data_IF_467453938476
#
_entry.id   IF_467453938476
#
_cell.length_a   1.000
_cell.length_b   1.000
_cell.length_c   1.000
_cell.angle_alpha   90.00
_cell.angle_beta   90.00
_cell.angle_gamma   90.00
#
_symmetry.space_group_name_H-M   'P 1'
#
loop_
_entity.id
_entity.type
_entity.pdbx_description
1 polymer ?
#
# COMPACT_ATOMS: atom_id res chain seq x y z
N UNK A 1 -23.71 -30.94 28.37
CA UNK A 1 -24.53 -31.62 27.71
C UNK A 1 -24.91 -32.48 28.10
N UNK A 2 -26.11 -33.43 28.42
CA UNK A 2 -26.64 -34.74 28.62
C UNK A 2 -26.94 -35.44 27.77
N UNK A 3 -26.37 -36.91 27.09
CA UNK A 3 -27.17 -37.53 25.96
C UNK A 3 -28.46 -38.71 26.84
N UNK A 4 -29.15 -38.59 26.88
CA UNK A 4 -30.23 -40.02 27.26
C UNK A 4 -30.25 -40.74 26.37
N UNK A 5 -29.70 -41.94 26.58
CA UNK A 5 -30.16 -43.19 26.22
C UNK A 5 -31.26 -43.87 26.40
N UNK A 6 -32.55 -44.34 25.58
CA UNK A 6 -33.77 -44.92 25.97
C UNK A 6 -33.77 -46.23 25.79
N UNK A 7 -33.88 -47.49 26.03
CA UNK A 7 -34.50 -48.70 25.32
C UNK A 7 -35.81 -48.82 25.16
N UNK A 8 -36.17 -49.12 23.87
CA UNK A 8 -37.86 -49.61 23.77
C UNK A 8 -37.43 -50.40 22.57
N UNK A 9 -37.12 -51.95 22.78
CA UNK A 9 -37.45 -52.70 22.31
C UNK A 9 -38.72 -54.38 22.81
N UNK A 10 -39.30 -54.37 21.55
CA UNK A 10 -40.60 -55.57 21.97
C UNK A 10 -39.74 -56.87 21.96
N UNK A 11 -38.89 -57.03 22.20
CA UNK A 11 -38.28 -58.30 22.45
C UNK A 11 -37.77 -58.52 24.03
N UNK A 12 -37.88 -59.61 24.62
CA UNK A 12 -37.95 -59.87 25.92
C UNK A 12 -36.47 -59.91 25.94
N UNK A 13 -35.77 -58.91 26.65
CA UNK A 13 -34.09 -59.43 27.04
C UNK A 13 -34.17 -58.40 28.54
N UNK A 14 -34.17 -59.37 30.11
CA UNK A 14 -34.29 -58.76 31.24
C UNK A 14 -33.03 -57.77 31.35
N UNK A 15 -32.18 -57.97 30.66
CA UNK A 15 -31.31 -56.71 31.13
C UNK A 15 -30.43 -56.04 29.74
N UNK A 16 -30.47 -54.73 29.87
CA UNK A 16 -29.45 -54.56 28.58
C UNK A 16 -27.91 -54.01 28.63
N UNK A 17 -27.06 -54.97 28.34
CA UNK A 17 -25.65 -54.75 29.01
C UNK A 17 -25.50 -53.37 27.39
N UNK A 18 -24.82 -52.40 27.61
CA UNK A 18 -24.46 -51.05 27.06
C UNK A 18 -23.02 -51.00 26.95
N UNK A 19 -22.06 -50.79 26.06
CA UNK A 19 -20.79 -50.07 26.19
C UNK A 19 -20.34 -49.22 24.95
N UNK A 20 -19.82 -48.09 25.87
CA UNK A 20 -19.78 -46.84 24.73
C UNK A 20 -18.24 -46.60 24.76
N UNK A 21 -17.79 -46.73 23.08
CA UNK A 21 -16.36 -46.33 22.53
C UNK A 21 -16.44 -45.07 22.20
N UNK A 22 -15.58 -44.44 22.74
CA UNK A 22 -15.03 -42.92 22.09
C UNK A 22 -14.34 -43.09 20.65
N UNK A 23 -14.13 -42.05 19.51
CA UNK A 23 -13.38 -41.78 18.75
C UNK A 23 -12.04 -40.95 19.37
N UNK A 24 -11.81 -40.18 18.76
CA UNK A 24 -10.63 -39.06 18.85
C UNK A 24 -10.07 -38.64 20.38
N UNK A 25 -9.08 -38.39 20.13
CA UNK A 25 -8.59 -37.81 22.33
C UNK A 25 -9.62 -36.79 22.68
N UNK A 26 -9.92 -36.07 22.11
CA UNK A 26 -10.69 -34.66 22.62
C UNK A 26 -11.75 -35.43 23.00
N UNK A 27 -12.91 -36.09 22.89
CA UNK A 27 -13.93 -36.50 23.41
C UNK A 27 -14.13 -37.75 24.28
N UNK A 28 -14.81 -37.21 25.16
CA UNK A 28 -14.97 -37.83 26.51
C UNK A 28 -16.37 -38.64 26.71
N UNK A 29 -17.06 -39.37 26.84
CA UNK A 29 -17.94 -40.15 27.48
C UNK A 29 -17.68 -41.22 29.03
N UNK A 30 -18.93 -40.60 29.78
CA UNK A 30 -19.01 -41.65 31.10
C UNK A 30 -20.25 -41.44 31.64
N UNK A 31 -20.71 -42.82 31.89
CA UNK A 31 -19.66 -44.08 32.13
C UNK A 31 -19.47 -44.44 31.09
N UNK A 32 -18.95 -45.42 30.70
CA UNK A 32 -18.11 -46.39 29.43
C UNK A 32 -19.09 -47.35 29.16
N UNK A 33 -19.59 -47.74 30.28
CA UNK A 33 -20.41 -48.94 30.32
C UNK A 33 -21.79 -49.01 31.52
N UNK A 34 -22.63 -49.47 31.44
CA UNK A 34 -23.97 -49.48 32.16
C UNK A 34 -24.89 -50.72 31.83
N UNK A 35 -25.84 -50.96 32.73
CA UNK A 35 -26.73 -51.67 32.39
C UNK A 35 -28.47 -51.63 32.44
N UNK A 36 -29.18 -51.44 31.71
CA UNK A 36 -30.66 -51.16 31.79
C UNK A 36 -31.66 -52.12 31.56
N UNK A 37 -32.47 -52.09 32.63
CA UNK A 37 -33.61 -52.80 32.73
C UNK A 37 -34.90 -52.46 31.66
N UNK A 38 -35.44 -53.21 31.38
CA UNK A 38 -36.47 -53.03 30.24
C UNK A 38 -37.21 -51.71 30.51
N UNK A 39 -37.51 -50.73 29.79
CA UNK A 39 -38.28 -49.69 30.17
C UNK A 39 -37.54 -48.57 30.26
N UNK A 40 -36.31 -48.32 31.07
CA UNK A 40 -35.55 -47.72 32.17
C UNK A 40 -34.40 -47.17 30.54
N UNK A 41 -34.42 -45.74 31.14
CA UNK A 41 -33.33 -44.69 30.50
C UNK A 41 -31.93 -44.05 31.34
N UNK A 42 -30.46 -44.36 30.96
CA UNK A 42 -29.68 -43.54 31.60
C UNK A 42 -29.19 -42.49 31.23
N UNK A 43 -28.42 -41.30 31.43
CA UNK A 43 -27.90 -40.77 31.40
C UNK A 43 -26.39 -40.76 31.41
N UNK A 44 -25.51 -40.25 30.16
CA UNK A 44 -23.96 -40.19 29.79
C UNK A 44 -23.78 -38.63 29.90
N UNK A 45 -22.79 -38.32 30.30
CA UNK A 45 -22.34 -37.26 30.08
C UNK A 45 -21.34 -37.63 28.98
N UNK A 46 -21.53 -36.43 27.50
CA UNK A 46 -20.40 -36.29 26.74
C UNK A 46 -19.56 -34.78 27.11
N UNK A 47 -18.59 -34.75 27.49
CA UNK A 47 -17.57 -33.69 26.87
C UNK A 47 -16.60 -33.68 26.21
N UNK A 48 -15.97 -32.44 26.24
CA UNK A 48 -14.79 -32.64 25.19
C UNK A 48 -13.55 -31.60 25.78
N UNK A 49 -12.46 -31.80 25.54
CA UNK A 49 -11.46 -30.94 26.27
C UNK A 49 -10.68 -30.66 25.00
N UNK A 50 -10.99 -29.48 24.64
CA UNK A 50 -10.37 -28.38 24.42
C UNK A 50 -9.20 -27.86 24.42
N UNK A 51 -8.22 -28.39 25.46
CA UNK A 51 -7.10 -27.65 24.88
C UNK A 51 -6.09 -28.01 24.22
N UNK A 52 -5.08 -27.19 23.90
CA UNK A 52 -4.02 -27.01 22.70
C UNK A 52 -4.87 -27.05 20.91
N UNK A 53 -6.51 -26.94 20.78
CA UNK A 53 -6.98 -27.14 20.24
C UNK A 53 -7.25 -26.06 19.47
N UNK A 54 -7.13 -26.30 17.87
CA UNK A 54 -7.85 -25.04 17.37
C UNK A 54 -8.79 -24.34 16.50
N UNK A 55 -9.49 -23.08 16.64
CA UNK A 55 -10.34 -22.93 16.04
C UNK A 55 -10.74 -23.90 15.42
N UNK A 56 -11.80 -24.42 14.92
CA UNK A 56 -12.46 -25.37 13.38
C UNK A 56 -13.92 -26.60 14.23
N UNK A 57 -14.24 -27.07 12.90
CA UNK A 57 -14.75 -28.11 13.54
C UNK A 57 -14.10 -29.39 13.47
N UNK A 58 -14.79 -29.77 14.75
CA UNK A 58 -13.98 -31.48 14.60
C UNK A 58 -15.08 -32.38 14.73
N UNK A 59 -15.16 -33.41 13.95
CA UNK A 59 -16.06 -34.66 13.88
C UNK A 59 -15.55 -35.67 15.09
N UNK A 60 -16.10 -36.16 15.31
CA UNK A 60 -16.18 -37.77 16.17
C UNK A 60 -17.45 -38.73 16.40
N UNK A 61 -17.28 -39.60 16.92
CA UNK A 61 -18.04 -40.50 16.81
C UNK A 61 -17.87 -41.23 18.51
N UNK A 62 -19.54 -41.62 19.05
CA UNK A 62 -19.76 -42.32 19.98
C UNK A 62 -20.30 -43.59 19.43
N UNK A 63 -19.76 -44.54 19.84
CA UNK A 63 -20.56 -45.69 19.35
C UNK A 63 -20.81 -46.56 20.46
N UNK A 64 -22.04 -46.95 19.99
CA UNK A 64 -22.96 -47.65 21.54
C UNK A 64 -23.08 -49.62 20.39
N UNK A 65 -22.54 -50.35 21.75
CA UNK A 65 -22.26 -51.23 21.66
C UNK A 65 -23.53 -52.08 22.46
N UNK A 66 -23.94 -52.95 22.17
CA UNK A 66 -25.39 -53.91 23.18
C UNK A 66 -25.44 -55.32 22.46
N UNK A 67 -25.84 -56.05 23.33
CA UNK A 67 -26.31 -57.25 23.29
C UNK A 67 -28.11 -57.12 22.01
N UNK A 68 -28.50 -56.04 22.11
CA UNK A 68 -29.53 -56.00 20.95
C UNK A 68 -29.08 -54.71 19.92
N UNK A 69 -27.50 -54.45 19.76
CA UNK A 69 -26.85 -54.46 18.27
C UNK A 69 -26.05 -53.27 18.44
N UNK A 70 -25.58 -52.54 17.42
CA UNK A 70 -24.57 -51.87 17.76
C UNK A 70 -25.19 -50.20 16.60
N UNK A 71 -24.82 -49.06 17.31
CA UNK A 71 -24.95 -47.81 16.41
C UNK A 71 -24.08 -46.87 16.40
N UNK A 72 -23.71 -45.92 15.92
CA UNK A 72 -23.22 -44.81 16.10
C UNK A 72 -23.66 -43.33 16.07
N UNK A 73 -23.21 -42.62 17.27
CA UNK A 73 -23.93 -40.99 17.20
C UNK A 73 -22.68 -40.37 16.70
N UNK A 74 -22.89 -39.22 15.98
CA UNK A 74 -22.16 -38.57 15.36
C UNK A 74 -22.04 -37.47 16.15
N UNK A 75 -21.00 -36.95 16.67
CA UNK A 75 -20.05 -36.02 17.18
C UNK A 75 -19.68 -35.00 16.63
N UNK A 76 -20.51 -33.48 16.36
CA UNK A 76 -19.41 -32.29 15.68
C UNK A 76 -18.65 -31.27 17.15
N UNK A 77 -18.12 -30.92 17.38
CA UNK A 77 -17.40 -29.77 17.92
C UNK A 77 -17.14 -28.91 17.37
N UNK A 78 -18.05 -27.94 17.98
CA UNK A 78 -17.98 -26.25 16.76
C UNK A 78 -16.69 -25.32 17.58
N UNK A 79 -15.64 -25.14 17.77
CA UNK A 79 -14.94 -24.51 18.50
C UNK A 79 -14.57 -23.26 17.95
N UNK A 80 -15.20 -21.64 18.50
CA UNK A 80 -15.30 -20.80 18.07
C UNK A 80 -14.22 -19.80 18.04
N UNK A 81 -13.37 -19.11 17.30
CA UNK A 81 -11.75 -18.55 17.84
C UNK A 81 -12.94 -17.45 18.66
N UNK A 82 -11.88 -17.68 20.00
CA UNK A 82 -12.45 -16.91 20.95
C UNK A 82 -12.53 -15.40 20.81
N UNK A 83 -13.16 -14.21 20.95
CA UNK A 83 -13.07 -12.66 20.79
C UNK A 83 -11.68 -12.89 21.52
N UNK A 84 -10.71 -11.74 20.19
CA UNK A 84 -9.43 -10.98 20.67
C UNK A 84 -9.57 -9.54 20.95
N UNK A 85 -8.67 -8.90 21.48
CA UNK A 85 -8.72 -7.76 21.52
C UNK A 85 -7.28 -7.12 20.81
N UNK A 86 -7.17 -6.23 19.97
CA UNK A 86 -5.55 -6.15 18.95
C UNK A 86 -5.67 -4.54 19.77
N UNK A 87 -5.06 -3.78 20.58
CA UNK A 87 -4.31 -2.35 20.17
C UNK A 87 -3.25 -1.85 19.55
N UNK A 88 -3.82 -0.58 18.50
CA UNK A 88 -3.44 -0.35 18.00
C UNK A 88 -2.84 1.07 18.17
N UNK A 89 -1.82 1.72 17.75
CA UNK A 89 -1.50 3.37 17.79
C UNK A 89 -1.23 3.90 16.42
N UNK A 90 -1.95 5.10 16.27
CA UNK A 90 -2.27 5.89 15.22
C UNK A 90 -1.61 7.23 15.49
N UNK A 91 -0.97 7.80 14.64
CA UNK A 91 -0.29 9.02 15.35
C UNK A 91 -1.24 10.56 14.65
N UNK A 92 -1.32 11.62 15.07
CA UNK A 92 -1.81 13.19 14.63
C UNK A 92 -1.66 12.51 12.93
N UNK A 93 -2.74 13.35 12.34
CA UNK A 93 -2.69 13.50 10.97
C UNK A 93 -3.16 12.28 10.59
N UNK A 94 -2.58 12.16 9.03
CA UNK A 94 -3.13 10.90 8.37
C UNK A 94 -2.50 9.29 8.73
N UNK A 95 -3.27 8.29 8.67
CA UNK A 95 -2.95 7.13 8.85
C UNK A 95 -3.45 5.88 7.61
N UNK A 96 -2.88 5.13 7.41
CA UNK A 96 -3.10 4.00 6.54
C UNK A 96 -3.75 3.13 7.93
N UNK A 97 -5.19 2.55 7.73
CA UNK A 97 -6.20 2.18 8.89
C UNK A 97 -6.62 1.14 8.02
N UNK A 98 -7.06 -0.02 8.99
CA UNK A 98 -7.54 -1.48 8.24
C UNK A 98 -8.05 -2.40 9.61
N UNK A 99 -9.39 -2.68 9.24
CA UNK A 99 -10.31 -3.98 10.15
C UNK A 99 -9.12 -5.26 10.57
N UNK A 100 -8.62 -5.28 11.56
CA UNK A 100 -8.04 -6.63 11.56
C UNK A 100 -8.78 -7.63 12.09
N UNK A 101 -9.96 -7.79 12.77
CA UNK A 101 -11.08 -8.66 13.20
C UNK A 101 -12.39 -8.43 12.80
N UNK A 102 -13.01 -9.19 13.40
CA UNK A 102 -14.43 -9.85 12.25
C UNK A 102 -15.18 -8.79 13.63
N UNK A 103 -15.44 -7.33 13.87
CA UNK A 103 -15.84 -6.42 14.54
C UNK A 103 -17.24 -6.54 15.01
N UNK A 104 -18.33 -6.48 15.96
CA UNK A 104 -19.58 -5.72 15.85
C UNK A 104 -20.01 -4.62 15.05
N UNK A 105 -19.16 -3.54 14.70
CA UNK A 105 -19.39 -2.51 14.22
C UNK A 105 -18.20 -2.87 13.33
N UNK A 106 -18.53 -1.85 11.99
CA UNK A 106 -17.73 -1.54 10.90
C UNK A 106 -17.48 -0.04 10.84
N UNK A 107 -18.81 0.66 11.07
CA UNK A 107 -18.24 2.57 11.19
C UNK A 107 -17.42 2.92 12.28
N UNK A 108 -16.56 3.93 11.13
CA UNK A 108 -15.11 4.55 11.06
C UNK A 108 -14.92 5.20 12.57
N UNK A 109 -15.69 5.70 13.07
CA UNK A 109 -16.13 6.76 14.35
C UNK A 109 -16.48 5.68 15.31
N UNK A 110 -16.87 4.71 15.71
CA UNK A 110 -16.98 3.85 16.61
C UNK A 110 -16.29 3.11 16.88
N UNK A 111 -15.07 2.80 15.83
CA UNK A 111 -13.73 2.21 16.16
C UNK A 111 -12.44 3.17 15.99
N UNK A 112 -12.65 4.46 15.72
CA UNK A 112 -11.64 5.36 15.53
C UNK A 112 -12.50 6.83 16.03
N UNK A 113 -12.11 6.56 17.86
CA UNK A 113 -12.94 7.94 18.08
C UNK A 113 -12.69 9.04 17.77
N UNK A 114 -11.21 9.54 17.88
CA UNK A 114 -10.46 10.47 17.92
C UNK A 114 -10.57 10.90 16.05
N UNK A 115 -10.85 10.19 15.31
CA UNK A 115 -10.52 10.37 13.77
C UNK A 115 -11.67 11.65 13.55
N UNK A 116 -10.94 12.43 12.60
CA UNK A 116 -11.52 13.37 11.76
C UNK A 116 -12.88 12.96 11.18
N UNK A 117 -14.19 13.67 10.85
CA UNK A 117 -15.09 13.40 10.58
C UNK A 117 -14.70 13.63 9.01
N UNK A 118 -15.39 12.59 7.96
CA UNK A 118 -15.43 12.55 6.35
C UNK A 118 -13.85 12.21 6.33
N UNK A 119 -12.99 11.80 6.71
CA UNK A 119 -11.41 11.02 6.57
C UNK A 119 -11.64 10.04 6.56
N UNK A 120 -12.35 9.30 6.08
CA UNK A 120 -12.38 7.94 5.63
C UNK A 120 -11.98 7.70 4.34
N UNK A 121 -10.92 7.35 3.53
CA UNK A 121 -11.22 7.18 2.07
C UNK A 121 -10.78 5.74 1.81
N UNK A 122 -11.34 5.21 1.03
CA UNK A 122 -10.77 3.88 0.74
C UNK A 122 -9.94 4.26 -1.27
N UNK A 123 -9.60 3.22 -1.63
CA UNK A 123 -9.09 3.56 -3.08
C UNK A 123 -9.66 2.78 -3.79
N UNK A 124 -9.58 2.90 -5.39
CA UNK A 124 -10.30 2.49 -6.38
C UNK A 124 -9.33 2.86 -7.35
N UNK A 125 -8.58 1.69 -7.71
CA UNK A 125 -7.56 1.72 -9.37
C UNK A 125 -8.36 2.58 -10.27
N UNK A 126 -7.50 3.43 -10.69
CA UNK A 126 -7.81 3.87 -11.95
C UNK A 126 -9.27 5.31 -11.68
N UNK A 127 -10.22 5.38 -10.38
CA UNK A 127 -10.75 6.25 -9.81
C UNK A 127 -10.36 6.93 -8.75
N UNK A 128 -9.08 6.78 -8.41
CA UNK A 128 -8.81 7.45 -7.20
C UNK A 128 -9.68 7.10 -5.37
N UNK A 129 -9.24 8.28 -5.08
CA UNK A 129 -9.90 8.26 -3.24
C UNK A 129 -11.43 8.38 -3.02
N UNK A 130 -12.11 7.64 -2.58
CA UNK A 130 -13.42 7.43 -2.55
C UNK A 130 -13.61 7.59 -0.72
N UNK A 131 -14.78 9.29 -0.65
CA UNK A 131 -14.76 8.58 0.51
C UNK A 131 -15.83 7.41 1.18
N UNK A 132 -15.55 7.09 2.42
CA UNK A 132 -16.44 6.22 3.06
C UNK A 132 -17.07 5.79 4.36
N UNK A 133 -18.03 5.05 4.89
CA UNK A 133 -18.29 5.73 6.36
C UNK A 133 -17.86 3.97 6.70
N UNK A 134 -17.60 3.08 6.15
CA UNK A 134 -17.24 1.64 6.79
C UNK A 134 -16.03 0.81 6.69
N UNK A 135 -15.59 0.30 7.43
CA UNK A 135 -14.68 -0.50 6.88
C UNK A 135 -14.63 -1.90 6.82
N UNK A 136 -13.88 -2.76 6.15
CA UNK A 136 -13.92 -3.92 5.29
C UNK A 136 -12.60 -4.55 5.52
N UNK A 137 -12.73 -5.74 5.83
CA UNK A 137 -11.33 -6.95 6.45
C UNK A 137 -10.99 -6.72 4.93
N UNK A 138 -9.65 -6.94 5.07
CA UNK A 138 -8.88 -7.11 3.75
C UNK A 138 -8.70 -5.71 2.80
N UNK A 139 -9.62 -5.04 3.20
CA UNK A 139 -9.42 -3.14 2.99
C UNK A 139 -8.89 -2.68 3.78
N UNK A 140 -7.90 -1.67 2.83
CA UNK A 140 -6.88 -0.29 3.72
C UNK A 140 -7.75 1.00 3.47
N UNK A 141 -7.99 1.88 4.41
CA UNK A 141 -8.29 2.94 3.90
C UNK A 141 -6.96 4.18 4.39
N UNK A 142 -7.25 5.50 3.97
CA UNK A 142 -6.87 6.30 4.42
C UNK A 142 -7.84 6.84 5.90
N UNK A 143 -6.98 7.17 6.80
CA UNK A 143 -7.98 7.98 8.26
C UNK A 143 -7.39 9.06 8.40
N UNK A 144 -7.76 10.23 8.80
CA UNK A 144 -7.19 11.48 9.40
C UNK A 144 -7.45 11.73 11.06
N UNK A 145 -6.44 11.30 12.07
CA UNK A 145 -6.67 11.68 13.39
C UNK A 145 -6.62 12.93 14.23
N UNK A 146 -7.56 13.45 14.80
CA UNK A 146 -7.17 14.77 15.41
C UNK A 146 -6.09 14.95 16.55
N UNK A 147 -5.93 13.52 17.01
CA UNK A 147 -4.47 13.25 18.12
C UNK A 147 -3.88 11.81 18.09
N UNK A 148 -2.72 11.82 18.35
CA UNK A 148 -2.17 10.07 19.03
C UNK A 148 -3.29 9.79 19.28
N UNK A 149 -3.32 8.10 18.87
CA UNK A 149 -4.77 7.78 20.13
C UNK A 149 -4.40 6.15 19.47
N UNK A 150 -4.20 5.48 20.86
CA UNK A 150 -4.39 4.18 20.78
C UNK A 150 -6.06 3.38 20.38
N UNK A 151 -6.56 2.82 19.25
CA UNK A 151 -7.69 2.08 19.16
C UNK A 151 -7.35 0.45 19.41
N UNK A 152 -8.39 0.07 20.08
CA UNK A 152 -8.83 -0.96 20.48
C UNK A 152 -9.67 -1.84 20.00
N UNK A 153 -9.76 -3.02 18.97
CA UNK A 153 -10.24 -3.72 17.69
C UNK A 153 -10.58 -5.17 18.92
N UNK A 154 -11.70 -5.27 19.09
CA UNK A 154 -12.41 -6.21 19.50
C UNK A 154 -13.53 -6.70 19.08
N UNK A 155 -13.34 -8.60 18.82
CA UNK A 155 -13.65 -9.24 17.62
C UNK A 155 -13.53 -10.40 17.12
N UNK A 156 -13.91 -11.27 16.35
CA UNK A 156 -13.22 -12.37 16.41
C UNK A 156 -12.21 -12.42 15.22
N UNK A 157 -10.65 -13.29 15.61
CA UNK A 157 -9.67 -12.83 15.01
C UNK A 157 -10.09 -13.71 13.51
N UNK A 158 -8.96 -13.12 12.40
CA UNK A 158 -9.13 -13.23 10.84
C UNK A 158 -7.58 -14.21 10.96
N UNK A 159 -7.24 -15.41 11.21
CA UNK A 159 -6.19 -16.25 11.00
C UNK A 159 -5.77 -15.98 9.48
N UNK A 160 -6.70 -16.01 8.80
CA UNK A 160 -6.35 -16.42 7.23
C UNK A 160 -7.29 -15.57 6.04
N UNK A 161 -6.81 -14.88 5.58
CA UNK A 161 -7.77 -14.16 4.24
C UNK A 161 -6.81 -14.29 2.87
N UNK A 162 -7.82 -14.35 1.66
CA UNK A 162 -7.90 -14.16 0.44
C UNK A 162 -7.94 -12.75 0.17
N UNK A 163 -7.12 -11.98 -0.33
CA UNK A 163 -7.52 -10.44 -0.62
C UNK A 163 -7.32 -10.79 -2.05
N UNK A 164 -8.47 -10.19 -3.42
CA UNK A 164 -8.22 -9.93 -4.44
C UNK A 164 -7.23 -8.60 -4.87
N UNK A 165 -6.53 -8.90 -5.69
CA UNK A 165 -5.70 -7.95 -6.85
C UNK A 165 -6.07 -7.30 -7.57
N UNK A 166 -6.45 -6.41 -8.75
CA UNK A 166 -6.09 -5.27 -9.78
C UNK A 166 -4.52 -5.04 -10.31
N UNK A 167 -4.92 -4.86 -11.56
CA UNK A 167 -3.49 -4.41 -11.87
C UNK A 167 -3.06 -2.93 -11.23
N UNK A 168 -2.08 -2.90 -10.93
CA UNK A 168 -1.54 -1.38 -10.36
C UNK A 168 -1.58 -1.80 -8.99
N UNK A 169 -1.68 -0.11 -8.48
CA UNK A 169 -1.95 0.29 -6.86
C UNK A 169 -3.13 -0.72 -6.28
N UNK A 170 -3.22 -1.23 -5.49
CA UNK A 170 -3.86 -1.95 -4.10
C UNK A 170 -3.74 -1.37 -2.94
N UNK A 171 -5.14 -1.28 -2.25
CA UNK A 171 -4.89 -0.37 -1.00
C UNK A 171 -5.54 -2.00 0.51
N UNK A 172 -4.44 -2.38 0.71
CA UNK A 172 -4.92 -3.69 1.54
C UNK A 172 -4.55 -3.39 3.14
N UNK A 173 -5.89 -4.00 3.37
CA UNK A 173 -5.29 -4.38 5.31
C UNK A 173 -4.70 -5.59 6.01
N UNK A 174 -3.84 -5.48 7.19
CA UNK A 174 -3.59 -6.77 7.63
C UNK A 174 -4.58 -7.66 8.64
N UNK A 175 -4.70 -9.16 8.60
CA UNK A 175 -5.29 -9.54 9.44
C UNK A 175 -5.06 -9.43 10.85
N UNK A 176 -5.69 -10.32 12.03
CA UNK A 176 -5.11 -10.40 13.14
C UNK A 176 -3.96 -10.72 13.94
N UNK A 177 -2.91 -10.73 13.14
CA UNK A 177 -1.81 -11.09 13.30
C UNK A 177 -0.54 -10.64 12.69
N UNK A 178 0.25 -10.44 13.37
CA UNK A 178 1.38 -9.75 12.56
C UNK A 178 2.39 -10.58 11.31
N UNK A 179 2.26 -10.44 9.46
CA UNK A 179 2.63 -11.32 8.60
C UNK A 179 3.64 -10.69 8.40
N UNK A 180 4.45 -11.50 8.03
CA UNK A 180 6.13 -10.94 7.77
C UNK A 180 5.85 -10.59 6.12
N UNK A 181 6.43 -9.61 5.33
CA UNK A 181 5.96 -9.30 3.86
C UNK A 181 6.52 -10.15 3.08
N UNK A 182 7.70 -11.54 3.44
CA UNK A 182 8.21 -12.52 2.94
C UNK A 182 7.38 -13.82 2.85
N UNK A 183 6.70 -13.61 4.04
CA UNK A 183 5.17 -14.57 4.13
C UNK A 183 4.24 -14.80 3.26
N UNK A 184 3.95 -13.12 2.80
CA UNK A 184 2.59 -13.47 1.74
C UNK A 184 2.77 -14.18 0.53
N UNK A 185 1.52 -14.95 0.59
CA UNK A 185 1.68 -16.10 -0.57
C UNK A 185 0.78 -15.28 -1.83
N UNK A 186 1.93 -15.38 -2.84
CA UNK A 186 1.37 -15.14 -4.40
C UNK A 186 0.94 -16.14 -5.43
N UNK A 187 0.45 -16.99 -5.13
CA UNK A 187 0.54 -17.93 -5.95
C UNK A 187 0.51 -17.28 -7.64
N UNK A 188 0.26 -16.53 -8.10
CA UNK A 188 0.71 -16.24 -9.48
C UNK A 188 1.87 -15.32 -9.67
N UNK A 189 2.50 -14.81 -8.75
CA UNK A 189 4.06 -14.07 -9.06
C UNK A 189 3.49 -12.88 -9.43
N UNK A 190 2.20 -12.41 -9.51
CA UNK A 190 2.18 -10.82 -9.76
C UNK A 190 2.26 -9.80 -8.61
N UNK A 191 2.83 -9.79 -7.41
CA UNK A 191 3.51 -8.58 -6.51
C UNK A 191 4.59 -8.44 -6.86
N UNK A 192 4.62 -7.30 -7.53
CA UNK A 192 5.72 -6.31 -7.59
C UNK A 192 6.96 -6.21 -6.80
N UNK A 193 8.33 -6.60 -6.61
CA UNK A 193 8.86 -6.65 -5.31
C UNK A 193 9.12 -5.09 -4.82
N UNK A 194 9.27 -4.73 -3.28
CA UNK A 194 9.54 -3.60 -3.41
C UNK A 194 8.61 -2.49 -3.45
N UNK A 195 7.67 -3.06 -3.53
CA UNK A 195 6.31 -1.97 -3.78
C UNK A 195 5.17 -2.52 -2.95
N UNK A 196 5.73 -2.76 -1.68
CA UNK A 196 4.42 -2.74 -0.48
C UNK A 196 5.07 -1.98 0.44
N UNK A 197 4.04 -0.65 0.98
CA UNK A 197 4.55 0.44 1.55
C UNK A 197 3.40 1.04 2.70
N UNK A 198 4.18 1.25 3.91
CA UNK A 198 3.35 1.45 5.07
C UNK A 198 3.47 2.78 4.96
N UNK A 199 2.91 3.69 5.66
CA UNK A 199 2.98 4.99 6.09
C UNK A 199 3.28 5.67 7.55
N UNK A 200 4.01 6.38 7.94
CA UNK A 200 4.64 6.96 9.34
C UNK A 200 5.33 8.24 8.79
N UNK A 201 4.42 9.27 8.69
CA UNK A 201 4.96 10.52 8.13
C UNK A 201 5.76 10.37 6.71
N UNK A 202 4.95 9.51 5.70
CA UNK A 202 5.75 9.54 4.68
C UNK A 202 6.00 7.62 4.59
N UNK A 203 6.17 7.77 3.37
CA UNK A 203 5.67 6.18 2.70
C UNK A 203 7.23 5.12 3.09
N UNK A 204 7.16 4.54 3.87
CA UNK A 204 8.43 3.43 3.84
C UNK A 204 7.89 1.67 3.40
N UNK A 205 8.84 0.66 3.64
CA UNK A 205 9.05 -0.83 2.77
C UNK A 205 8.77 -0.85 4.08
N UNK A 206 7.44 -1.84 4.88
CA UNK A 206 7.15 -2.84 5.92
C UNK A 206 8.40 -3.89 6.11
N UNK A 207 8.88 -4.54 7.24
CA UNK A 207 9.16 -5.83 7.69
C UNK A 207 7.61 -6.66 7.63
N UNK A 208 6.69 -6.40 8.35
CA UNK A 208 5.76 -6.89 8.92
C UNK A 208 4.00 -5.88 7.89
N UNK A 209 3.44 -7.19 8.09
CA UNK A 209 1.84 -6.32 7.79
C UNK A 209 1.58 -6.44 9.45
N UNK A 210 1.21 -5.26 10.09
CA UNK A 210 0.79 -5.37 11.40
C UNK A 210 -0.86 -5.25 11.48
N UNK A 211 -1.01 -5.91 12.37
CA UNK A 211 -2.96 -5.60 12.41
C UNK A 211 -3.14 -4.43 12.96
N UNK A 212 -4.41 -4.26 12.18
CA UNK A 212 -5.20 -2.68 11.99
C UNK A 212 -4.50 -1.84 11.15
N UNK A 213 -2.86 -1.75 10.71
CA UNK A 213 -2.61 -0.84 9.89
C UNK A 213 -2.46 -1.34 8.43
N UNK A 214 -2.90 -0.41 7.30
CA UNK A 214 -3.05 -0.62 5.68
C UNK A 214 -1.82 -0.44 5.42
N UNK A 215 -1.39 -0.91 4.01
CA UNK A 215 -0.45 -0.97 3.03
C UNK A 215 -0.78 -0.95 1.46
N UNK A 216 0.05 0.16 1.06
CA UNK A 216 -0.28 -0.05 -0.51
C UNK A 216 0.46 -1.35 -0.91
N UNK A 217 0.15 -2.01 -1.81
CA UNK A 217 0.68 -3.26 -3.26
C UNK A 217 0.37 -2.91 -4.26
N UNK A 218 1.56 -2.79 -5.16
CA UNK A 218 1.77 -2.82 -6.50
C UNK A 218 1.39 -4.33 -7.24
N UNK A 219 0.50 -4.61 -7.96
CA UNK A 219 0.46 -5.54 -8.89
C UNK A 219 0.50 -5.25 -10.26
N UNK A 220 1.42 -6.65 -11.09
CA UNK A 220 1.25 -6.62 -12.27
C UNK A 220 0.30 -6.95 -13.31
N UNK A 221 -1.02 -7.74 -12.35
CA UNK A 221 -1.92 -7.76 -13.45
C UNK A 221 -2.85 -8.55 -12.19
N UNK A 222 -4.66 -8.82 -12.73
CA UNK A 222 -5.15 -9.30 -11.47
C UNK A 222 -5.16 -10.80 -10.51
N UNK A 223 -5.10 -10.92 -9.72
CA UNK A 223 -4.96 -12.05 -9.29
C UNK A 223 -5.33 -12.11 -7.54
N UNK A 224 -4.74 -12.99 -6.76
CA UNK A 224 -5.26 -13.15 -5.42
C UNK A 224 -3.85 -13.61 -4.91
N UNK A 225 -3.70 -12.85 -3.49
CA UNK A 225 -2.77 -12.98 -2.42
C UNK A 225 -3.17 -13.51 -1.38
N UNK A 226 -2.77 -14.28 0.29
CA UNK A 226 -3.30 -14.77 0.96
C UNK A 226 -2.45 -14.73 2.17
N UNK A 227 -2.59 -13.68 2.96
CA UNK A 227 -2.55 -13.95 4.40
C UNK A 227 -2.46 -14.68 5.42
N UNK A 228 -2.20 -15.48 6.12
CA UNK A 228 -2.16 -16.25 6.56
C UNK A 228 -1.06 -16.60 8.03
N UNK A 229 -1.25 -16.44 9.28
CA UNK A 229 -0.33 -16.91 10.59
C UNK A 229 0.60 -18.31 10.37
N UNK A 230 0.33 -19.23 9.49
CA UNK A 230 0.64 -20.14 8.99
C UNK A 230 1.36 -20.05 7.59
N UNK A 231 1.82 -19.24 7.39
CA UNK A 231 2.57 -18.54 6.17
C UNK A 231 3.85 -19.32 5.84
N UNK A 232 4.91 -20.06 4.83
CA UNK A 232 5.85 -20.85 5.29
C UNK A 232 6.54 -19.87 4.40
N UNK A 233 8.00 -19.38 5.15
CA UNK A 233 8.90 -18.71 4.63
C UNK A 233 9.00 -18.73 2.89
N UNK A 234 8.44 -17.83 2.29
CA UNK A 234 9.07 -18.13 0.91
C UNK A 234 10.60 -17.19 0.87
N UNK A 235 11.63 -17.65 1.30
CA UNK A 235 12.48 -16.49 0.69
C UNK A 235 13.10 -15.93 -1.09
N UNK A 236 11.83 -15.18 -0.97
CA UNK A 236 12.26 -14.56 -2.24
C UNK A 236 13.50 -13.11 -1.57
N UNK A 237 14.50 -13.55 -2.10
CA UNK A 237 15.88 -12.36 -2.59
C UNK A 237 14.87 -11.18 -2.08
N UNK A 238 14.93 -10.57 -1.10
CA UNK A 238 15.18 -9.13 -1.27
C UNK A 238 16.27 -8.37 -2.52
N UNK A 239 15.51 -7.99 -3.34
CA UNK A 239 16.66 -7.52 -4.14
C UNK A 239 17.08 -6.25 -3.18
N UNK A 240 18.36 -6.90 -3.30
CA UNK A 240 18.86 -5.18 -2.61
C UNK A 240 18.94 -4.17 -3.25
N UNK A 241 18.20 -3.22 -2.99
CA UNK A 241 18.25 -1.81 -3.79
C UNK A 241 20.03 -1.55 -4.19
N UNK A 242 20.39 -0.97 -5.75
CA UNK A 242 21.83 -1.35 -6.02
C UNK A 242 22.61 -0.08 -5.30
N UNK A 243 23.67 -0.61 -4.51
CA UNK A 243 24.51 0.14 -3.30
C UNK A 243 25.26 1.58 -4.54
N UNK A 244 25.23 1.54 -5.63
CA UNK A 244 26.44 1.85 -6.43
C UNK A 244 25.34 3.26 -6.65
N UNK A 245 24.03 3.43 -6.34
CA UNK A 245 23.19 4.73 -6.93
C UNK A 245 23.19 6.05 -5.42
N UNK A 246 23.61 6.94 -5.94
CA UNK A 246 23.52 8.22 -5.01
C UNK A 246 21.91 8.05 -4.63
N UNK A 247 21.72 8.63 -3.10
CA UNK A 247 20.36 9.14 -2.39
C UNK A 247 20.55 9.98 -1.83
N UNK A 248 19.60 10.91 -2.02
CA UNK A 248 18.89 12.22 -1.40
C UNK A 248 17.94 11.29 -0.14
N UNK A 249 18.04 11.62 1.02
CA UNK A 249 17.62 11.60 1.95
C UNK A 249 16.46 12.50 3.24
N UNK A 250 15.48 13.13 2.67
CA UNK A 250 14.56 14.06 3.36
C UNK A 250 13.27 13.29 4.34
N UNK A 251 13.46 13.92 5.59
CA UNK A 251 13.00 13.36 6.86
C UNK A 251 12.75 11.61 6.85
N UNK A 252 14.33 11.09 6.60
CA UNK A 252 13.86 9.65 6.57
C UNK A 252 13.21 8.78 5.45
N UNK A 253 13.29 9.68 4.28
CA UNK A 253 12.96 8.86 3.06
C UNK A 253 14.04 9.39 1.47
N UNK A 254 13.81 7.95 1.36
CA UNK A 254 15.27 8.19 0.31
C UNK A 254 14.21 8.32 -1.12
N UNK A 255 15.03 8.83 -1.73
CA UNK A 255 15.44 8.77 -3.09
C UNK A 255 16.50 8.47 -3.91
N UNK A 256 16.63 7.66 -5.02
CA UNK A 256 17.36 6.77 -5.61
C UNK A 256 17.97 7.67 -6.92
N UNK A 257 19.11 7.66 -7.27
CA UNK A 257 19.63 8.16 -8.44
C UNK A 257 21.20 8.03 -9.35
N UNK A 258 20.97 7.80 -10.53
CA UNK A 258 22.19 7.48 -10.94
C UNK A 258 22.11 6.92 -12.16
N UNK A 259 23.26 5.78 -12.80
CA UNK A 259 22.53 5.46 -13.79
C UNK A 259 22.86 3.93 -13.80
N UNK A 260 22.56 2.67 -14.61
CA UNK A 260 23.01 1.75 -14.84
C UNK A 260 21.52 0.54 -13.84
N UNK A 261 20.47 1.07 -14.02
CA UNK A 261 19.64 0.09 -13.39
C UNK A 261 18.78 -0.57 -14.15
N UNK A 262 18.51 -1.45 -14.25
CA UNK A 262 17.95 -2.36 -15.52
C UNK A 262 16.23 -2.10 -15.47
N UNK A 263 15.49 -2.15 -16.43
CA UNK A 263 14.48 -1.53 -16.89
C UNK A 263 13.90 -2.65 -15.89
N UNK A 264 13.50 -3.69 -15.50
CA UNK A 264 13.03 -5.26 -15.39
C UNK A 264 12.66 -4.27 -13.97
N UNK A 265 13.50 -3.48 -13.37
CA UNK A 265 13.59 -3.51 -11.90
C UNK A 265 13.15 -1.75 -12.04
N UNK A 266 12.79 -0.83 -12.44
CA UNK A 266 11.87 0.28 -12.81
C UNK A 266 10.70 0.33 -11.93
N UNK A 267 10.09 -0.97 -12.11
CA UNK A 267 8.65 -0.96 -11.24
C UNK A 267 9.13 -0.74 -9.89
N UNK A 268 9.82 -1.82 -9.36
CA UNK A 268 9.86 -1.84 -7.73
C UNK A 268 10.37 -0.27 -7.77
N UNK A 269 10.66 0.67 -7.96
CA UNK A 269 10.72 2.21 -7.29
C UNK A 269 9.91 2.69 -7.56
N UNK A 270 8.58 2.21 -8.19
CA UNK A 270 7.40 3.06 -7.58
C UNK A 270 6.65 3.54 -6.66
N UNK A 271 6.41 4.74 -6.31
CA UNK A 271 5.49 4.88 -5.30
C UNK A 271 4.23 5.24 -5.07
N UNK A 272 3.60 4.63 -4.13
CA UNK A 272 1.85 4.98 -4.22
C UNK A 272 1.33 6.52 -4.61
N UNK A 273 0.03 6.13 -4.59
CA UNK A 273 -0.74 7.89 -5.18
C UNK A 273 -0.27 8.20 -3.98
N UNK A 274 -0.34 9.89 -4.06
CA UNK A 274 -0.01 10.74 -2.90
C UNK A 274 -0.45 10.42 -2.11
N UNK A 275 -0.65 10.53 -0.95
CA UNK A 275 -1.45 10.90 0.63
C UNK A 275 -2.56 11.92 -0.04
N UNK A 276 -3.54 12.14 0.69
CA UNK A 276 -3.93 12.83 0.83
C UNK A 276 -3.69 14.37 1.33
N UNK A 277 -4.69 15.57 1.07
CA UNK A 277 -3.74 16.93 1.39
C UNK A 277 -3.27 17.04 2.65
N UNK A 278 -2.36 17.35 3.35
CA UNK A 278 -1.31 17.72 4.65
C UNK A 278 -1.00 15.82 4.44
N UNK A 279 -0.64 15.22 4.04
CA UNK A 279 0.18 14.37 4.22
C UNK A 279 1.59 14.46 3.77
N UNK A 280 2.62 14.33 4.19
CA UNK A 280 4.04 14.42 3.34
C UNK A 280 4.20 13.26 2.67
N UNK A 281 5.09 13.61 1.68
CA UNK A 281 5.36 12.89 0.62
C UNK A 281 6.18 13.59 0.05
N UNK A 282 7.46 12.46 -0.31
CA UNK A 282 8.42 13.37 -1.54
C UNK A 282 9.12 11.93 -2.49
N UNK A 283 8.90 12.35 -3.90
CA UNK A 283 9.07 11.61 -5.03
C UNK A 283 9.61 12.14 -5.94
N UNK A 284 10.53 11.52 -7.05
CA UNK A 284 10.42 12.46 -8.53
C UNK A 284 8.99 12.13 -9.20
N UNK A 285 9.05 13.28 -10.08
CA UNK A 285 8.03 13.26 -10.63
C UNK A 285 7.68 12.00 -11.98
N UNK A 286 6.95 11.49 -11.98
CA UNK A 286 6.16 10.43 -12.36
C UNK A 286 6.04 8.76 -11.45
N UNK A 287 5.85 9.43 -10.50
CA UNK A 287 5.63 8.55 -8.97
C UNK A 287 6.59 7.64 -8.72
N UNK A 288 7.74 8.13 -8.87
CA UNK A 288 8.72 6.82 -8.51
C UNK A 288 9.78 7.65 -7.58
N UNK A 289 10.42 6.82 -6.67
CA UNK A 289 11.93 7.14 -5.93
C UNK A 289 13.34 6.72 -6.73
N UNK A 290 12.91 6.76 -8.57
CA UNK A 290 14.12 6.69 -8.46
C UNK A 290 14.67 7.95 -10.29
N UNK A 291 15.37 8.64 -10.25
CA UNK A 291 15.77 9.04 -11.19
C UNK A 291 17.15 8.58 -12.49
N UNK A 292 16.66 8.55 -13.46
CA UNK A 292 17.51 7.71 -14.26
C UNK A 292 18.72 8.26 -15.49
N UNK A 293 18.15 9.89 -15.01
CA UNK A 293 18.59 10.74 -15.82
C UNK A 293 19.30 11.70 -15.10
N UNK A 294 19.95 12.22 -16.02
CA UNK A 294 20.93 13.61 -15.56
C UNK A 294 20.25 15.23 -15.18
N UNK A 295 18.79 14.80 -15.03
CA UNK A 295 17.87 15.92 -14.21
C UNK A 295 16.61 15.10 -14.40
N UNK A 296 16.01 15.27 -13.14
CA UNK A 296 14.80 14.60 -12.17
C UNK A 296 14.07 16.20 -11.73
N UNK A 297 12.87 16.23 -11.77
CA UNK A 297 12.47 16.97 -10.75
C UNK A 297 11.83 16.28 -9.32
N UNK A 298 11.71 16.95 -7.83
CA UNK A 298 11.23 15.94 -6.77
C UNK A 298 10.51 17.43 -6.42
N UNK A 299 9.42 16.07 -6.17
CA UNK A 299 7.90 16.86 -5.87
C UNK A 299 8.05 16.38 -3.97
N UNK A 300 7.58 17.48 -3.56
CA UNK A 300 7.44 17.53 -1.89
C UNK A 300 6.40 17.93 -1.87
N UNK A 301 5.63 17.32 -0.69
CA UNK A 301 4.26 17.50 -0.09
C UNK A 301 4.61 17.54 1.68
N UNK A 302 4.81 18.61 2.15
CA UNK A 302 4.89 19.73 3.13
C UNK A 302 4.31 20.55 4.01
N UNK A 303 4.12 20.44 4.92
CA UNK A 303 3.02 21.49 5.66
C UNK A 303 3.56 22.46 6.33
N UNK A 304 4.64 23.29 5.40
CA UNK A 304 5.41 24.24 5.40
C UNK A 304 7.12 23.96 6.45
N UNK A 305 7.05 23.29 7.23
CA UNK A 305 8.43 22.52 7.99
C UNK A 305 9.68 23.04 7.05
N UNK A 306 10.57 23.39 8.01
CA UNK A 306 12.18 23.28 7.68
C UNK A 306 12.39 21.74 6.65
N UNK A 307 12.93 21.84 5.26
CA UNK A 307 13.55 20.36 5.15
C UNK A 307 14.70 20.05 5.50
N UNK A 308 15.13 18.98 6.37
CA UNK A 308 16.48 18.51 6.23
C UNK A 308 16.93 17.34 4.86
N UNK A 309 17.26 17.89 4.21
CA UNK A 309 17.98 16.85 2.82
C UNK A 309 19.20 16.19 3.02
N UNK A 310 19.88 14.91 3.22
CA UNK A 310 20.93 14.31 3.64
C UNK A 310 21.40 13.71 2.06
N UNK A 311 22.37 14.17 1.53
CA UNK A 311 23.31 13.86 0.57
C UNK A 311 23.95 12.50 1.01
N UNK A 312 23.92 11.35 -0.02
CA UNK A 312 24.82 10.62 -0.01
C UNK A 312 25.22 10.21 -1.65
N UNK A 313 26.57 11.19 -2.19
CA UNK A 313 26.94 11.08 -3.53
C UNK A 313 27.90 10.26 -4.01
N UNK A 314 27.76 8.90 -4.13
CA UNK A 314 28.54 7.68 -4.16
C UNK A 314 29.88 7.95 -5.37
N UNK A 315 29.26 8.60 -6.59
CA UNK A 315 29.82 9.19 -7.99
C UNK A 315 30.70 10.02 -7.87
N UNK A 316 31.72 10.67 -9.02
CA UNK A 316 32.57 11.74 -9.34
C UNK A 316 31.71 12.79 -9.80
N UNK A 317 30.68 12.19 -9.97
CA UNK A 317 29.38 13.99 -10.46
C UNK A 317 29.43 14.40 -9.60
N UNK A 318 28.92 16.01 -10.39
CA UNK A 318 28.85 17.16 -9.37
C UNK A 318 27.03 16.90 -9.55
N UNK A 319 26.45 17.16 -8.70
CA UNK A 319 24.97 16.87 -8.20
C UNK A 319 24.43 18.51 -7.54
N UNK A 320 23.54 18.82 -8.41
CA UNK A 320 23.30 20.44 -7.64
C UNK A 320 21.66 20.11 -7.67
N UNK A 321 20.86 20.57 -6.57
CA UNK A 321 19.52 20.81 -6.46
C UNK A 321 19.59 22.24 -6.35
N UNK A 322 18.11 22.80 -7.07
CA UNK A 322 17.77 23.92 -7.87
C UNK A 322 15.92 23.78 -6.86
N UNK A 323 15.95 25.24 -6.17
CA UNK A 323 14.53 25.06 -5.79
C UNK A 323 13.71 26.51 -6.77
N UNK A 324 12.64 26.45 -6.41
CA UNK A 324 11.67 27.28 -7.15
C UNK A 324 11.90 28.94 -7.28
N UNK A 325 13.26 29.23 -6.30
CA UNK A 325 13.16 30.46 -6.30
C UNK A 325 14.60 30.84 -6.90
N UNK A 326 15.62 29.34 -7.58
CA UNK A 326 16.38 29.10 -8.56
C UNK A 326 17.46 29.39 -7.61
N UNK A 327 17.26 28.92 -6.34
CA UNK A 327 18.65 29.10 -4.96
C UNK A 327 19.34 27.31 -5.48
N UNK A 328 20.66 27.33 -5.70
CA UNK A 328 21.02 26.24 -6.03
C UNK A 328 22.12 25.56 -5.01
N UNK A 329 22.14 24.61 -5.01
CA UNK A 329 22.53 24.07 -3.74
C UNK A 329 23.38 22.43 -4.39
N UNK A 330 24.79 22.71 -3.98
CA UNK A 330 25.57 21.43 -4.69
C UNK A 330 25.46 20.30 -3.37
N UNK A 331 25.26 19.20 -3.97
CA UNK A 331 25.60 18.11 -3.54
C UNK A 331 27.13 17.19 -3.88
N UNK A 332 27.83 17.08 -2.54
CA UNK A 332 29.24 16.23 -3.17
C UNK A 332 29.11 15.70 -1.54
N UNK A 333 29.33 14.30 -2.09
CA UNK A 333 29.93 13.27 -1.04
C UNK A 333 28.55 13.07 -0.08
N UNK A 334 29.06 13.02 1.13
CA UNK A 334 28.45 12.83 2.26
C UNK A 334 27.98 14.36 2.91
N UNK A 335 26.88 14.79 3.33
CA UNK A 335 26.35 16.09 3.72
C UNK A 335 25.01 15.81 4.09
N UNK A 336 24.81 17.48 4.84
CA UNK A 336 22.90 17.59 5.27
C UNK A 336 23.01 18.76 4.58
N UNK A 337 21.85 19.86 3.99
CA UNK A 337 21.42 20.86 3.73
C UNK A 337 20.13 21.29 4.45
N UNK A 338 19.93 22.78 4.44
CA UNK A 338 19.08 23.21 4.92
C UNK A 338 17.75 23.68 3.97
N UNK A 339 16.71 22.81 3.37
CA UNK A 339 15.72 23.48 2.58
C UNK A 339 15.01 24.21 2.52
N UNK A 340 14.47 25.26 2.42
CA UNK A 340 13.18 26.25 2.47
C UNK A 340 11.98 24.99 2.06
N UNK A 341 11.03 24.69 3.58
CA UNK A 341 9.96 24.26 3.60
C UNK A 341 9.18 24.58 3.10
N UNK A 342 8.79 25.62 2.11
CA UNK A 342 7.65 26.56 1.58
C UNK A 342 8.04 25.93 -0.24
N UNK A 343 9.09 25.39 -0.24
CA UNK A 343 9.02 24.87 -1.51
C UNK A 343 8.46 23.31 -2.33
N UNK A 344 7.47 23.25 -2.74
CA UNK A 344 7.16 22.09 -3.10
C UNK A 344 7.84 21.41 -4.55
N UNK A 345 8.63 22.32 -5.06
CA UNK A 345 9.79 21.02 -6.18
C UNK A 345 10.93 21.94 -5.95
N UNK A 346 11.65 20.79 -6.49
CA UNK A 346 13.22 20.66 -6.59
C UNK A 346 13.40 20.48 -7.78
N UNK A 347 14.36 20.71 -8.39
CA UNK A 347 15.44 19.87 -10.10
C UNK A 347 16.73 19.71 -9.22
N UNK A 348 16.57 18.03 -9.39
CA UNK A 348 17.71 17.76 -9.43
C UNK A 348 18.56 17.37 -10.39
N UNK A 349 20.15 17.85 -10.59
CA UNK A 349 20.99 18.08 -11.86
C UNK A 349 21.95 17.61 -11.74
N UNK A 350 22.35 16.99 -12.58
CA UNK A 350 24.06 16.42 -12.84
C UNK A 350 24.46 17.51 -13.44
N UNK A 351 25.87 17.81 -13.22
CA UNK A 351 26.49 19.39 -13.31
C UNK A 351 27.98 18.58 -14.17
N UNK A 352 28.29 17.30 -14.10
CA UNK A 352 29.53 17.01 -14.95
C UNK A 352 29.17 16.43 -16.17
N UNK A 353 27.79 16.08 -16.48
CA UNK A 353 27.17 15.80 -17.19
C UNK A 353 26.97 16.65 -18.42
N UNK A 354 28.15 17.26 -19.32
CA UNK A 354 28.22 17.91 -20.12
C UNK A 354 28.03 17.06 -21.73
N UNK A 355 27.14 16.37 -21.52
CA UNK A 355 27.12 15.66 -22.77
C UNK A 355 26.25 16.92 -23.29
N UNK A 356 26.81 18.03 -24.15
CA UNK A 356 25.63 18.60 -25.02
C UNK A 356 25.17 18.15 -26.00
N UNK A 357 23.52 18.70 -25.31
CA UNK A 357 22.76 17.62 -26.71
C UNK A 357 23.06 17.32 -27.84
N UNK A 358 23.12 16.38 -28.37
CA UNK A 358 23.21 15.96 -29.83
C UNK A 358 22.10 16.31 -30.40
N UNK A 359 20.84 16.19 -29.77
CA UNK A 359 19.22 15.76 -30.69
C UNK A 359 18.71 17.66 -30.02
N UNK A 360 17.74 17.86 -30.90
CA UNK A 360 16.96 18.83 -30.79
C UNK A 360 15.78 18.30 -30.15
N UNK A 361 14.91 18.27 -28.96
CA UNK A 361 14.62 17.82 -27.94
C UNK A 361 13.42 18.84 -27.29
N UNK A 362 12.25 19.07 -27.46
CA UNK A 362 10.99 18.90 -26.49
C UNK A 362 10.59 18.41 -25.53
N UNK A 363 11.26 19.19 -24.43
CA UNK A 363 10.67 17.88 -22.91
C UNK A 363 8.79 18.29 -22.82
N UNK A 364 7.77 17.49 -22.16
CA UNK A 364 6.75 17.72 -21.53
C UNK A 364 6.75 19.29 -20.53
N UNK A 365 6.24 20.30 -20.85
CA UNK A 365 5.83 21.47 -19.80
C UNK A 365 5.39 20.78 -18.91
N UNK A 366 5.98 21.73 -17.64
CA UNK A 366 6.08 21.17 -16.46
C UNK A 366 5.96 21.75 -15.56
N UNK A 367 4.96 22.04 -14.55
CA UNK A 367 3.32 21.28 -14.24
C UNK A 367 2.63 21.37 -15.65
N UNK A 368 1.68 20.90 -15.81
CA UNK A 368 0.84 20.19 -16.63
C UNK A 368 -0.70 19.64 -16.41
N UNK A 369 -1.32 19.56 -15.62
CA UNK A 369 -1.70 20.58 -15.80
C UNK A 369 -1.05 22.45 -14.73
N UNK A 370 -1.37 23.32 -15.13
CA UNK A 370 -0.37 24.10 -14.18
C UNK A 370 -1.79 25.53 -13.37
N UNK A 371 -0.64 26.28 -13.00
CA UNK A 371 -1.58 27.58 -12.15
C UNK A 371 -0.11 27.90 -11.17
N UNK A 372 -0.34 29.47 -11.85
CA UNK A 372 -0.52 30.00 -12.75
C UNK A 372 0.97 29.75 -13.65
N UNK A 373 2.03 29.21 -13.38
CA UNK A 373 3.38 29.11 -14.04
C UNK A 373 3.45 27.89 -14.87
N UNK A 374 3.91 27.51 -15.96
CA UNK A 374 4.77 26.38 -16.26
C UNK A 374 5.87 26.65 -16.70
N UNK A 375 7.08 25.64 -16.53
CA UNK A 375 8.51 25.41 -17.15
C UNK A 375 8.17 24.67 -18.41
N UNK A 376 8.79 25.32 -20.02
CA UNK A 376 8.91 23.85 -20.71
C UNK A 376 10.41 24.08 -21.13
N UNK A 377 11.00 23.54 -21.06
CA UNK A 377 12.33 22.29 -20.97
C UNK A 377 12.43 22.10 -23.12
N UNK A 378 13.97 22.45 -23.41
CA UNK A 378 14.12 22.09 -24.68
C UNK A 378 16.00 21.60 -24.74
N UNK A 379 15.84 21.37 -25.68
CA UNK A 379 17.39 20.67 -25.51
C UNK A 379 17.63 20.95 -27.25
N UNK A 380 18.88 21.78 -27.71
CA UNK A 380 19.16 21.98 -28.77
C UNK A 380 20.64 21.29 -29.22
N UNK A 381 21.06 20.53 -30.27
CA UNK A 381 21.97 20.15 -31.19
C UNK A 381 23.11 20.68 -31.54
N UNK A 382 22.59 22.16 -32.14
CA UNK A 382 23.61 23.00 -32.99
C UNK A 382 23.04 24.12 -32.14
N UNK A 383 23.62 25.49 -32.53
CA UNK A 383 22.98 26.95 -32.55
C UNK A 383 22.20 27.10 -33.19
N UNK A 384 20.96 27.35 -33.30
CA UNK A 384 19.94 27.61 -34.46
C UNK A 384 19.09 28.79 -33.69
N UNK A 385 18.26 29.21 -34.60
CA UNK A 385 17.12 30.55 -34.13
C UNK A 385 15.78 29.79 -34.03
N UNK A 386 15.60 29.77 -32.52
CA UNK A 386 14.75 28.80 -31.88
C UNK A 386 13.18 30.05 -31.62
N UNK A 387 12.04 29.23 -31.86
CA UNK A 387 10.45 30.03 -31.60
C UNK A 387 10.10 28.99 -31.13
N UNK A 388 9.27 29.45 -29.87
CA UNK A 388 8.32 29.11 -29.02
C UNK A 388 7.43 29.79 -28.45
N UNK A 389 6.12 29.32 -28.97
CA UNK A 389 5.20 30.38 -28.62
C UNK A 389 3.42 29.53 -28.22
N UNK A 390 2.99 30.38 -27.31
CA UNK A 390 1.64 30.01 -26.93
C UNK A 390 0.55 30.21 -27.58
N UNK A 391 -0.72 29.52 -27.99
CA UNK A 391 -1.79 29.71 -28.71
C UNK A 391 -2.60 29.32 -28.10
N UNK A 392 -3.87 30.47 -27.90
CA UNK A 392 -5.05 29.23 -27.37
C UNK A 392 -6.14 28.40 -28.82
N UNK A 393 -7.04 27.92 -28.20
CA UNK A 393 -8.03 26.77 -28.75
C UNK A 393 -8.63 27.46 -29.97
N UNK A 394 -8.16 28.92 -30.46
CA UNK A 394 -8.38 29.18 -31.61
C UNK A 394 -7.45 29.49 -32.73
N UNK A 395 -5.93 29.07 -32.34
CA UNK A 395 -4.98 28.97 -33.06
C UNK A 395 -4.38 30.68 -32.73
N UNK A 396 -4.93 31.53 -31.80
CA UNK A 396 -4.79 32.78 -31.87
C UNK A 396 -3.33 33.01 -31.15
N UNK A 397 -2.11 33.46 -31.24
CA UNK A 397 -1.20 33.42 -30.42
C UNK A 397 -0.87 34.51 -29.36
N UNK A 398 -1.36 33.93 -27.81
CA UNK A 398 -1.17 34.20 -26.74
C UNK A 398 0.20 34.73 -26.11
N UNK A 399 0.95 34.30 -26.46
CA UNK A 399 2.46 34.69 -25.68
C UNK A 399 3.19 34.07 -27.00
N UNK A 400 4.43 35.21 -26.70
CA UNK A 400 5.72 34.76 -27.47
C UNK A 400 7.10 34.40 -26.49
N UNK A 401 7.52 33.31 -26.47
CA UNK A 401 8.20 33.36 -24.86
C UNK A 401 9.63 33.12 -25.77
N UNK A 402 10.26 32.92 -26.89
CA UNK A 402 11.44 32.95 -27.73
C UNK A 402 10.90 33.35 -29.24
N UNK A 403 11.58 33.80 -29.72
CA UNK A 403 12.17 34.49 -30.93
C UNK A 403 13.39 34.75 -31.80
N UNK A 404 14.48 33.90 -31.00
CA UNK A 404 15.73 34.63 -30.75
C UNK A 404 16.60 33.05 -31.20
N UNK A 405 18.18 33.60 -31.89
CA UNK A 405 19.07 32.50 -32.05
C UNK A 405 19.82 32.03 -30.71
N UNK A 406 19.68 30.83 -30.63
CA UNK A 406 20.22 30.29 -29.20
C UNK A 406 21.45 29.11 -29.43
N UNK A 407 22.26 29.39 -28.55
CA UNK A 407 23.38 28.09 -28.26
C UNK A 407 22.75 26.83 -28.07
N UNK A 408 23.75 25.99 -28.53
CA UNK A 408 23.46 24.52 -28.29
C UNK A 408 23.77 24.37 -26.74
N UNK A 409 22.38 23.58 -26.38
CA UNK A 409 22.55 23.45 -24.91
C UNK A 409 21.36 22.95 -24.41
N UNK A 410 20.97 22.99 -23.01
CA UNK A 410 19.20 22.73 -22.71
C UNK A 410 18.89 23.85 -22.65
N UNK A 411 17.58 24.49 -22.07
CA UNK A 411 16.92 25.55 -22.14
C UNK A 411 15.46 25.50 -21.52
N UNK A 412 15.38 26.18 -20.68
CA UNK A 412 14.68 26.44 -19.86
C UNK A 412 13.70 27.79 -20.08
N UNK A 413 12.14 27.91 -20.01
CA UNK A 413 11.25 29.09 -19.82
C UNK A 413 10.42 28.47 -19.14
N UNK A 414 10.08 29.83 -18.48
CA UNK A 414 9.29 29.96 -17.24
C UNK A 414 7.87 30.96 -18.47
N UNK A 415 6.53 30.12 -18.61
CA UNK A 415 5.28 30.76 -18.89
C UNK A 415 4.39 31.19 -17.60
N UNK A 416 4.46 32.35 -17.11
CA UNK A 416 3.45 32.65 -16.27
C UNK A 416 2.03 33.37 -16.90
N UNK A 417 1.23 32.49 -16.79
CA UNK A 417 -0.41 32.48 -17.07
C UNK A 417 -1.35 33.11 -16.29
N UNK A 418 -0.76 34.08 -15.31
CA UNK A 418 -1.69 35.15 -14.55
C UNK A 418 -2.28 35.41 -15.22
N UNK A 419 -2.80 36.19 -16.40
CA UNK A 419 -3.46 37.35 -16.75
C UNK A 419 -4.49 36.16 -17.56
N UNK A 420 -4.30 35.09 -18.16
CA UNK A 420 -5.00 34.16 -19.18
C UNK A 420 -6.44 33.48 -18.29
N UNK A 421 -7.30 33.20 -19.09
CA UNK A 421 -8.48 32.42 -18.50
C UNK A 421 -7.48 30.81 -17.92
N UNK A 422 -8.75 30.35 -17.30
CA UNK A 422 -8.24 29.04 -17.21
C UNK A 422 -9.00 27.63 -18.62
N UNK A 423 -8.28 27.28 -18.77
CA UNK A 423 -8.10 26.29 -20.61
C UNK A 423 -7.01 25.84 -20.87
N UNK A 424 -7.38 25.29 -22.08
CA UNK A 424 -6.17 24.80 -22.93
C UNK A 424 -5.56 25.62 -23.57
N UNK A 425 -4.33 25.59 -23.88
CA UNK A 425 -3.40 26.32 -24.38
C UNK A 425 -2.74 25.40 -25.43
N UNK A 426 -1.63 25.61 -26.87
CA UNK A 426 -0.96 24.67 -27.48
C UNK A 426 0.55 25.49 -27.00
N UNK A 427 1.16 25.14 -26.59
CA UNK A 427 2.68 25.23 -26.86
C UNK A 427 3.25 25.17 -28.37
N UNK A 428 3.85 25.93 -29.19
CA UNK A 428 4.32 25.78 -30.22
C UNK A 428 5.87 25.79 -30.66
N UNK A 429 7.16 24.62 -30.89
CA UNK A 429 8.14 24.75 -30.75
C UNK A 429 8.96 24.59 -32.30
N UNK A 430 9.62 25.50 -32.51
CA UNK A 430 9.93 25.33 -33.78
C UNK A 430 11.65 25.96 -33.61
N UNK A 431 12.49 24.82 -34.45
CA UNK A 431 13.92 24.77 -33.72
C UNK A 431 14.32 24.76 -34.90
N UNK A 432 13.68 24.78 -36.49
CA UNK A 432 14.48 24.47 -37.60
C UNK A 432 14.81 23.02 -37.94
N UNK A 433 15.66 22.46 -36.98
CA UNK A 433 15.34 21.32 -37.04
C UNK A 433 14.22 20.43 -36.77
N UNK A 434 13.63 20.78 -35.71
CA UNK A 434 12.49 20.16 -34.87
C UNK A 434 11.15 21.07 -35.01
N UNK A 435 10.19 20.64 -35.16
CA UNK A 435 8.59 21.22 -35.11
C UNK A 435 7.69 20.12 -34.20
N UNK A 436 7.45 20.60 -32.91
CA UNK A 436 6.46 19.95 -32.06
C UNK A 436 5.44 21.00 -31.89
N UNK A 437 4.35 20.15 -31.34
CA UNK A 437 3.34 20.63 -30.61
C UNK A 437 2.92 20.45 -29.10
N UNK A 438 2.83 21.09 -28.40
CA UNK A 438 2.24 20.37 -27.07
C UNK A 438 1.40 21.00 -26.50
N UNK A 439 0.30 20.18 -25.64
CA UNK A 439 -1.57 20.54 -25.33
C UNK A 439 -0.60 21.02 -24.04
N UNK A 440 -1.14 21.97 -23.15
CA UNK A 440 -1.15 22.67 -22.18
C UNK A 440 -2.35 22.83 -21.50
N UNK A 441 -2.43 22.40 -19.80
CA UNK A 441 -4.21 22.90 -19.29
C UNK A 441 -3.15 23.96 -18.18
N UNK A 442 -4.34 25.51 -18.70
CA UNK A 442 -4.43 26.55 -17.05
C UNK A 442 -5.47 26.19 -16.37
N UNK A 443 -4.98 25.97 -14.87
CA UNK A 443 -6.41 25.80 -13.74
C UNK A 443 -6.07 26.86 -13.09
N UNK A 444 -7.18 27.60 -12.63
CA UNK A 444 -6.85 28.53 -11.69
C UNK A 444 -8.06 27.90 -10.94
#
# INVERSE_FOLDING_TARGET
SGLQVSFNDEYVHDELSVKFSKGPDWLFVSPMDGELEYGMSDNISVSANTEGMSPGEYEGYITISSNGGTGNIPVILTLGSGSVTINQDYLLGWNLVGLPVISESSFYIDLFPEAIQNTLFSYISGSGYQQVENLEIGTGYWLRMSQDYTTSFTGTPVDELTVSLVEGWNLVSGISYSVPVESILDPTGIVIPNTIYGYDLGYFLPENLVPGKAYWLRSSGEGEIILSLSGQERRTKSDHLPEHLNTLTLNNRSLYFGEGVSENYLLSYSLPPKPPLGGFDIRFSGDTKLCTTDECVIEVMNDGDQLTLECDIKDADKWEIIDENGDIFTCLGIQILELNGESERFILRNRTSSKTPTEFTLFPAFPNPFNPSTTIRFSLGSPTTTTLKVYDITGKIVNTLIEDELEMGNHFVQWNAEGFPSGIYFLYFNSGALIETQKIVLMK
#
